data_IF_235457942559
#
_entry.id   IF_235457942559
#
_cell.length_a   1.000
_cell.length_b   1.000
_cell.length_c   1.000
_cell.angle_alpha   90.00
_cell.angle_beta   90.00
_cell.angle_gamma   90.00
#
_symmetry.space_group_name_H-M   'P 1'
#
loop_
_entity.id
_entity.type
_entity.pdbx_description
1 polymer ?
#
# COMPACT_ATOMS: atom_id res chain seq x y z
N UNK A 1 27.29 20.04 19.92
CA UNK A 1 26.08 19.97 19.45
C UNK A 1 25.39 21.26 19.07
N UNK A 2 25.23 21.58 17.77
CA UNK A 2 24.68 22.55 17.07
C UNK A 2 23.14 22.65 16.81
N UNK A 3 22.48 23.35 17.52
CA UNK A 3 21.10 23.62 17.84
C UNK A 3 20.87 24.07 16.60
N UNK A 4 19.92 23.45 15.88
CA UNK A 4 19.49 24.37 14.61
C UNK A 4 17.92 25.26 15.16
N UNK A 5 17.96 26.07 14.18
CA UNK A 5 16.68 26.91 14.44
C UNK A 5 15.72 26.08 12.94
N UNK A 6 14.90 25.84 13.25
CA UNK A 6 13.97 26.26 12.12
C UNK A 6 13.35 27.88 11.23
N UNK A 7 12.67 27.55 10.30
CA UNK A 7 12.28 28.87 9.88
C UNK A 7 11.11 29.98 10.74
N UNK A 8 10.85 29.30 11.79
CA UNK A 8 9.93 29.68 13.26
C UNK A 8 10.53 30.40 13.72
N UNK A 9 12.13 30.02 13.85
CA UNK A 9 12.83 30.36 14.90
C UNK A 9 13.21 29.36 16.39
N UNK A 10 12.55 28.21 16.20
CA UNK A 10 12.73 27.45 17.83
C UNK A 10 13.91 26.72 16.93
N UNK A 11 14.23 26.36 18.39
CA UNK A 11 15.52 25.03 18.28
C UNK A 11 14.68 24.13 18.09
N UNK A 12 14.92 23.32 17.06
CA UNK A 12 15.16 22.09 16.42
C UNK A 12 15.60 21.43 17.47
N UNK A 13 14.54 20.01 17.98
CA UNK A 13 14.88 19.32 19.35
C UNK A 13 15.85 18.34 18.35
N UNK A 14 16.80 17.82 18.57
CA UNK A 14 17.31 16.71 17.74
C UNK A 14 16.58 15.33 18.02
N UNK A 15 15.75 15.45 16.86
CA UNK A 15 15.16 14.26 16.67
C UNK A 15 15.69 12.57 16.65
N UNK A 16 16.94 12.71 16.37
CA UNK A 16 17.41 11.46 17.01
C UNK A 16 17.95 11.43 18.05
N UNK A 17 18.01 11.92 18.89
CA UNK A 17 18.34 12.19 20.28
C UNK A 17 16.86 11.53 21.20
N UNK A 18 16.22 12.11 20.78
CA UNK A 18 14.44 12.00 21.04
C UNK A 18 14.61 10.73 21.00
N UNK A 19 14.53 9.87 19.77
CA UNK A 19 14.26 8.87 19.05
C UNK A 19 15.23 7.97 20.11
N UNK A 20 16.38 7.94 20.12
CA UNK A 20 17.34 6.98 20.68
C UNK A 20 17.33 7.09 22.20
N UNK A 21 16.87 7.81 23.18
CA UNK A 21 16.19 7.93 24.52
C UNK A 21 14.60 6.92 24.47
N UNK A 22 14.27 6.78 23.43
CA UNK A 22 12.40 6.36 23.80
C UNK A 22 12.63 4.95 23.42
N UNK A 23 11.97 4.36 24.54
CA UNK A 23 11.57 2.84 24.67
C UNK A 23 10.86 2.52 23.26
N UNK A 24 10.75 1.16 22.86
CA UNK A 24 9.73 0.64 22.22
C UNK A 24 8.64 0.13 23.02
N UNK A 25 8.90 -0.24 24.68
CA UNK A 25 8.42 -0.16 25.51
C UNK A 25 7.47 0.87 26.33
N UNK A 26 7.60 1.94 26.42
CA UNK A 26 7.36 3.27 26.69
C UNK A 26 6.32 3.44 25.23
N UNK A 27 6.55 3.35 23.62
CA UNK A 27 6.02 3.60 22.57
C UNK A 27 4.59 2.63 22.82
N UNK A 28 3.81 1.65 23.19
CA UNK A 28 3.30 0.48 23.40
C UNK A 28 2.50 1.14 24.84
N UNK A 29 3.05 1.01 25.71
CA UNK A 29 1.87 1.64 26.79
C UNK A 29 1.47 2.90 26.50
N UNK A 30 1.71 3.85 26.16
CA UNK A 30 1.33 5.22 26.12
C UNK A 30 0.61 5.22 24.65
N UNK A 31 0.25 4.25 23.82
CA UNK A 31 -0.18 4.06 22.56
C UNK A 31 -1.63 4.26 23.00
N UNK A 32 -2.41 5.82 22.67
CA UNK A 32 -3.18 5.63 22.45
C UNK A 32 -3.80 6.84 21.44
N UNK A 33 -4.91 6.69 20.92
CA UNK A 33 -6.14 7.95 19.86
C UNK A 33 -5.69 9.47 20.67
N UNK A 34 -5.31 10.05 20.40
CA UNK A 34 -5.94 11.71 20.93
C UNK A 34 -5.54 12.32 19.43
N UNK A 35 -6.71 12.95 19.51
CA UNK A 35 -6.77 13.58 17.74
C UNK A 35 -6.96 14.96 18.20
N UNK A 36 -7.21 16.16 19.03
CA UNK A 36 -7.38 17.36 19.49
C UNK A 36 -6.49 18.15 19.48
N UNK A 37 -6.45 18.74 18.16
CA UNK A 37 -4.84 19.72 18.05
C UNK A 37 -5.45 21.62 17.97
N UNK A 38 -4.25 21.88 18.20
CA UNK A 38 -4.54 23.49 18.11
C UNK A 38 -5.23 24.06 16.69
N UNK A 39 -6.27 25.21 16.69
CA UNK A 39 -7.14 25.31 15.57
C UNK A 39 -8.21 24.70 15.62
N UNK A 40 -8.71 23.35 16.34
CA UNK A 40 -10.00 22.52 16.44
C UNK A 40 -10.77 23.16 16.70
N UNK A 41 -12.14 22.50 16.46
CA UNK A 41 -13.33 23.13 17.66
C UNK A 41 -14.40 21.90 17.55
N UNK A 42 -14.92 21.79 18.81
CA UNK A 42 -15.52 20.72 18.79
C UNK A 42 -17.34 21.52 19.50
N UNK A 43 -17.84 21.10 18.26
CA UNK A 43 -19.27 22.97 18.70
C UNK A 43 -20.32 22.30 19.59
N UNK A 44 -20.58 21.23 20.13
CA UNK A 44 -21.66 20.69 20.99
C UNK A 44 -21.22 19.36 22.08
N UNK A 45 -22.12 19.59 22.95
CA UNK A 45 -21.67 18.49 23.75
C UNK A 45 -20.59 18.25 25.17
N UNK A 46 -20.35 17.47 25.89
CA UNK A 46 -19.81 17.69 27.37
C UNK A 46 -18.04 17.91 26.95
N UNK A 47 -17.48 17.51 25.61
CA UNK A 47 -15.96 18.12 25.81
C UNK A 47 -16.40 19.33 24.69
N UNK A 48 -17.36 20.45 24.66
CA UNK A 48 -17.28 21.53 23.80
C UNK A 48 -16.02 22.42 24.34
N UNK A 49 -15.52 22.69 23.05
CA UNK A 49 -14.07 23.50 23.37
C UNK A 49 -13.90 23.97 21.76
N UNK A 50 -13.34 25.07 21.77
CA UNK A 50 -12.84 25.82 20.62
C UNK A 50 -11.02 26.15 21.23
N UNK A 51 -10.14 25.59 20.50
CA UNK A 51 -9.09 25.77 20.58
C UNK A 51 -8.71 27.38 20.53
N UNK A 52 -7.78 28.05 21.30
CA UNK A 52 -7.17 29.36 21.35
C UNK A 52 -6.13 29.75 20.57
N UNK A 53 -5.02 28.24 20.46
CA UNK A 53 -4.44 27.81 20.13
C UNK A 53 -4.45 28.15 18.49
N UNK A 54 -3.53 28.79 17.30
CA UNK A 54 -3.17 28.66 15.52
C UNK A 54 -3.18 27.36 15.69
N UNK A 55 -3.40 26.70 14.10
CA UNK A 55 -2.95 25.25 13.63
C UNK A 55 -1.52 25.40 13.27
N UNK A 56 -0.59 24.28 14.09
CA UNK A 56 0.21 23.96 14.41
C UNK A 56 0.89 22.53 13.51
N UNK A 57 1.47 23.17 12.22
CA UNK A 57 2.11 21.72 11.18
C UNK A 57 3.27 21.02 11.90
N UNK A 58 3.50 19.74 11.79
CA UNK A 58 4.75 19.19 11.87
C UNK A 58 5.94 19.64 11.17
N UNK A 59 6.89 19.65 11.80
CA UNK A 59 8.13 20.07 11.06
C UNK A 59 8.06 18.97 9.87
N UNK A 60 9.08 19.11 9.01
CA UNK A 60 9.60 17.99 7.36
C UNK A 60 10.32 17.24 8.34
N UNK A 61 11.00 17.39 9.48
CA UNK A 61 12.08 16.31 10.00
C UNK A 61 10.94 15.30 10.61
N UNK A 62 9.77 15.87 11.46
CA UNK A 62 8.94 14.79 12.17
C UNK A 62 8.30 13.97 10.98
N UNK A 63 7.54 14.42 10.14
CA UNK A 63 7.16 13.52 8.79
C UNK A 63 8.35 13.09 8.02
N UNK A 64 9.74 13.13 8.12
CA UNK A 64 10.30 12.55 7.50
C UNK A 64 10.49 11.19 8.38
N UNK A 65 10.67 11.18 9.79
CA UNK A 65 10.33 10.27 10.88
C UNK A 65 9.48 9.56 10.59
N UNK A 66 7.81 9.47 10.61
CA UNK A 66 7.13 9.22 10.34
C UNK A 66 6.48 8.32 8.85
N UNK A 67 7.21 8.90 8.13
CA UNK A 67 7.18 8.60 6.75
C UNK A 67 8.60 7.30 7.01
N UNK A 68 9.11 7.30 7.70
CA UNK A 68 10.24 6.24 7.42
C UNK A 68 9.73 4.91 8.13
N UNK A 69 8.94 5.24 9.73
CA UNK A 69 7.89 4.31 10.54
C UNK A 69 7.16 3.39 9.66
N UNK A 70 6.62 4.29 8.71
CA UNK A 70 5.34 3.59 7.82
C UNK A 70 6.15 2.68 6.87
N UNK A 71 7.50 3.09 6.13
CA UNK A 71 7.41 2.43 4.55
C UNK A 71 8.89 2.88 4.79
N UNK A 72 10.15 3.06 5.63
CA UNK A 72 11.14 3.21 4.96
C UNK A 72 11.91 2.15 4.80
N UNK A 73 13.25 1.95 3.55
CA UNK A 73 13.59 0.76 3.66
C UNK A 73 14.78 1.08 4.79
N UNK A 74 15.36 -0.42 5.41
CA UNK A 74 16.10 -1.16 6.07
C UNK A 74 17.17 -1.50 6.06
N UNK A 75 17.19 -2.52 4.32
CA UNK A 75 18.03 -3.32 4.03
C UNK A 75 18.00 -4.16 3.07
N UNK A 76 18.45 -5.33 2.73
CA UNK A 76 18.35 -5.95 1.67
C UNK A 76 17.55 -7.03 2.61
N UNK A 77 16.49 -8.26 1.86
CA UNK A 77 15.37 -9.12 2.51
C UNK A 77 16.94 -10.15 2.51
N UNK A 78 16.50 -11.22 3.72
CA UNK A 78 17.27 -12.14 4.03
C UNK A 78 16.76 -13.53 2.90
N UNK A 79 15.59 -13.45 2.76
CA UNK A 79 14.85 -14.29 1.33
C UNK A 79 15.62 -15.97 1.99
N UNK A 80 15.43 -16.10 2.98
CA UNK A 80 15.67 -17.58 3.30
C UNK A 80 14.51 -18.54 2.95
N UNK A 81 14.66 -18.97 1.76
CA UNK A 81 13.66 -19.46 0.92
C UNK A 81 14.99 -21.21 0.11
N UNK A 82 13.43 -22.08 -0.09
CA UNK A 82 14.44 -23.12 -0.63
C UNK A 82 14.59 -23.55 -1.75
N UNK A 83 14.19 -22.66 -2.70
CA UNK A 83 14.52 -22.35 -4.15
C UNK A 83 14.72 -23.83 -4.73
N UNK A 84 13.45 -24.83 -4.78
CA UNK A 84 13.66 -26.02 -5.58
C UNK A 84 12.79 -25.39 -6.53
N UNK A 85 13.04 -26.52 -7.74
CA UNK A 85 12.78 -26.90 -9.22
C UNK A 85 11.28 -27.73 -8.70
N UNK A 86 10.39 -27.62 -9.09
CA UNK A 86 9.20 -28.76 -9.12
C UNK A 86 9.48 -30.33 -9.64
N UNK A 87 8.55 -31.15 -9.34
CA UNK A 87 9.03 -32.35 -9.66
C UNK A 87 8.92 -33.26 -11.25
N UNK A 88 8.77 -31.71 -12.02
CA UNK A 88 8.48 -32.01 -13.35
C UNK A 88 9.90 -31.30 -13.98
N UNK A 89 10.05 -31.89 -14.89
CA UNK A 89 11.32 -30.96 -15.60
C UNK A 89 10.58 -29.87 -16.62
N UNK A 90 11.79 -28.49 -16.10
CA UNK A 90 11.05 -27.49 -16.43
C UNK A 90 9.62 -26.89 -15.87
N UNK A 91 9.19 -27.47 -14.71
CA UNK A 91 8.85 -26.82 -13.34
C UNK A 91 9.04 -26.02 -12.53
N UNK A 92 8.36 -24.72 -12.77
CA UNK A 92 9.22 -23.66 -11.51
C UNK A 92 8.93 -24.16 -9.96
N UNK A 93 9.44 -23.50 -9.46
CA UNK A 93 9.29 -23.59 -7.44
C UNK A 93 8.52 -23.01 -6.78
N UNK A 94 7.61 -22.05 -7.56
CA UNK A 94 6.83 -21.62 -6.85
C UNK A 94 7.39 -20.46 -6.06
N UNK A 95 8.67 -19.87 -6.93
CA UNK A 95 9.02 -18.92 -6.02
C UNK A 95 8.19 -17.18 -5.85
N UNK A 96 7.64 -17.52 -5.26
CA UNK A 96 7.19 -16.00 -4.35
C UNK A 96 7.93 -14.68 -4.10
N UNK A 97 9.06 -14.90 -4.04
CA UNK A 97 9.85 -13.98 -3.54
C UNK A 97 9.85 -12.94 -5.14
N UNK A 98 9.43 -11.50 -4.68
CA UNK A 98 9.61 -10.57 -5.57
C UNK A 98 11.03 -9.55 -5.80
N UNK A 99 10.94 -8.78 -4.31
CA UNK A 99 11.81 -8.22 -4.49
C UNK A 99 13.00 -8.43 -3.09
N UNK A 100 14.15 -8.05 -3.06
CA UNK A 100 15.22 -8.11 -2.10
C UNK A 100 15.15 -7.19 -1.27
N UNK A 101 14.69 -6.07 -1.18
CA UNK A 101 14.88 -5.02 -0.51
C UNK A 101 13.82 -4.96 0.78
N UNK A 102 13.74 -4.87 1.64
CA UNK A 102 13.46 -4.77 2.92
C UNK A 102 13.17 -3.61 3.34
N UNK A 103 11.95 -3.37 4.26
CA UNK A 103 10.89 -1.86 4.91
C UNK A 103 11.07 -2.13 6.43
N UNK A 104 10.54 -0.98 6.86
CA UNK A 104 10.08 -0.98 8.30
C UNK A 104 8.86 -1.88 8.42
N UNK A 105 8.21 -2.10 7.55
CA UNK A 105 7.14 -2.84 7.68
C UNK A 105 7.25 -4.39 7.08
N UNK A 106 6.36 -5.58 7.70
CA UNK A 106 6.34 -6.81 6.76
C UNK A 106 5.65 -6.41 5.31
N UNK A 107 6.12 -7.08 4.42
CA UNK A 107 4.96 -7.32 3.32
C UNK A 107 5.23 -8.38 2.76
N UNK A 108 4.07 -9.06 1.98
CA UNK A 108 3.62 -10.07 1.61
C UNK A 108 5.03 -10.32 0.31
N UNK A 109 5.21 -11.41 0.05
CA UNK A 109 6.37 -11.61 -1.05
C UNK A 109 7.78 -10.59 -1.35
N UNK A 110 7.34 -9.58 -0.30
CA UNK A 110 8.35 -8.64 -0.71
C UNK A 110 7.85 -7.39 -1.88
N UNK A 111 6.75 -7.58 -2.22
CA UNK A 111 5.71 -6.85 -3.41
C UNK A 111 6.15 -4.97 -2.86
N UNK A 112 5.76 -5.48 -1.69
CA UNK A 112 5.88 -3.73 -0.78
C UNK A 112 4.49 -3.29 -2.40
N UNK A 113 3.73 -3.84 -1.96
CA UNK A 113 2.47 -3.10 -2.73
C UNK A 113 1.55 -1.66 -2.36
N UNK A 114 1.98 -1.39 -0.81
CA UNK A 114 1.31 -0.13 -0.67
C UNK A 114 2.45 1.20 -0.55
N UNK A 115 1.96 2.22 -1.37
CA UNK A 115 2.57 3.70 -1.61
C UNK A 115 1.70 4.44 -0.67
N UNK A 116 2.64 5.38 -0.02
CA UNK A 116 2.17 6.41 1.06
C UNK A 116 1.99 8.10 0.60
N UNK A 117 1.66 8.33 0.73
CA UNK A 117 0.68 9.97 0.61
C UNK A 117 0.74 10.72 1.48
N UNK A 118 1.51 11.52 1.61
CA UNK A 118 1.66 11.94 2.52
C UNK A 118 0.78 14.01 2.48
N UNK A 119 0.25 14.15 2.72
CA UNK A 119 -0.96 15.44 2.83
C UNK A 119 -1.16 16.39 4.20
N UNK A 120 -0.15 17.59 4.15
CA UNK A 120 0.47 18.61 4.51
C UNK A 120 -0.36 20.33 4.12
N UNK A 121 -0.45 20.78 5.03
CA UNK A 121 -0.19 22.55 4.61
C UNK A 121 0.36 22.94 3.35
N UNK A 122 1.38 22.70 3.12
CA UNK A 122 2.33 22.86 2.01
C UNK A 122 1.43 21.88 0.91
N UNK A 123 0.98 20.90 0.81
CA UNK A 123 0.46 20.21 -0.22
C UNK A 123 0.66 18.59 0.11
N UNK A 124 0.87 18.12 -1.21
CA UNK A 124 0.48 16.44 -1.07
C UNK A 124 1.96 16.03 -1.45
N UNK A 125 2.49 14.64 -1.04
CA UNK A 125 3.92 14.22 -1.15
C UNK A 125 3.44 12.81 -1.27
N UNK A 126 4.14 12.09 -2.42
CA UNK A 126 3.97 10.94 -2.68
C UNK A 126 5.62 10.07 -2.04
N UNK A 127 5.48 9.16 -1.18
CA UNK A 127 6.74 8.41 -1.13
C UNK A 127 6.56 7.04 -1.87
N UNK A 128 7.78 6.90 -2.60
CA UNK A 128 7.38 5.71 -3.64
C UNK A 128 8.43 4.71 -3.07
N UNK A 129 7.75 3.21 -3.18
CA UNK A 129 8.26 1.95 -3.00
C UNK A 129 9.43 1.53 -3.39
N UNK A 130 10.26 0.62 -2.87
CA UNK A 130 11.51 0.49 -3.80
C UNK A 130 11.56 -0.13 -4.80
N UNK A 131 10.53 -0.51 -5.68
CA UNK A 131 10.44 -0.97 -7.18
C UNK A 131 10.11 0.41 -7.89
N UNK A 132 9.95 1.69 -7.59
CA UNK A 132 9.35 2.80 -8.19
C UNK A 132 10.92 3.75 -8.04
N UNK A 133 12.26 3.16 -7.12
CA UNK A 133 13.01 3.61 -7.16
C UNK A 133 13.98 3.24 -8.26
N UNK A 134 15.24 3.93 -8.28
CA UNK A 134 16.02 3.89 -9.43
C UNK A 134 17.11 2.42 -8.30
N UNK A 135 17.61 1.34 -9.01
CA UNK A 135 18.20 0.37 -7.86
C UNK A 135 19.37 0.78 -7.51
N UNK A 136 20.05 1.61 -8.33
CA UNK A 136 21.58 2.42 -7.98
C UNK A 136 21.75 3.06 -6.60
N UNK A 137 20.03 4.26 -6.23
CA UNK A 137 19.82 4.65 -5.40
C UNK A 137 19.83 3.26 -4.16
N UNK A 138 19.34 2.11 -3.88
CA UNK A 138 19.05 1.61 -3.11
C UNK A 138 20.58 1.41 -2.04
N UNK A 139 21.49 1.03 -2.41
CA UNK A 139 22.60 1.35 -1.14
C UNK A 139 22.99 2.75 -0.48
N UNK A 140 22.48 3.46 -0.81
CA UNK A 140 22.54 4.57 -0.69
C UNK A 140 21.10 5.08 0.00
N UNK A 141 20.37 4.60 -0.26
CA UNK A 141 18.93 4.65 0.87
C UNK A 141 19.38 3.79 1.93
N UNK A 142 19.88 2.92 1.70
CA UNK A 142 20.59 1.79 2.92
C UNK A 142 21.27 2.68 4.00
N UNK A 143 22.06 2.97 3.29
CA UNK A 143 23.26 3.92 4.61
C UNK A 143 22.55 4.91 5.24
N UNK A 144 21.87 5.69 4.14
CA UNK A 144 21.13 6.85 5.14
C UNK A 144 19.89 6.54 6.16
N UNK A 145 19.30 5.31 6.39
CA UNK A 145 18.70 4.65 6.85
C UNK A 145 19.28 4.35 8.36
N UNK A 146 20.86 3.82 7.99
CA UNK A 146 21.37 3.36 8.92
C UNK A 146 22.11 4.28 9.80
N UNK A 147 22.05 5.08 9.03
CA UNK A 147 22.73 6.46 9.42
C UNK A 147 22.26 7.44 10.44
N UNK A 148 20.97 7.28 10.47
CA UNK A 148 19.53 7.81 10.91
C UNK A 148 19.64 9.01 10.65
N UNK A 149 19.72 9.53 9.16
CA UNK A 149 19.69 10.52 7.65
C UNK A 149 17.98 10.68 7.60
N UNK A 150 17.63 10.57 8.02
CA UNK A 150 15.83 10.42 8.01
C UNK A 150 15.06 11.23 7.31
N UNK A 151 15.76 12.36 7.27
CA UNK A 151 15.53 14.22 6.26
C UNK A 151 15.62 13.85 5.00
N UNK A 152 17.23 13.56 4.66
CA UNK A 152 17.16 13.30 3.46
C UNK A 152 17.44 12.07 2.75
N UNK A 153 16.73 10.61 3.33
CA UNK A 153 16.02 9.89 3.22
C UNK A 153 14.87 10.19 2.78
N UNK A 154 14.21 10.92 3.22
CA UNK A 154 12.89 11.07 2.87
C UNK A 154 12.85 12.33 1.83
N UNK A 155 13.07 12.76 1.20
CA UNK A 155 13.57 14.12 0.70
C UNK A 155 14.08 12.80 -0.79
N UNK A 156 14.45 11.95 -0.23
CA UNK A 156 15.12 11.54 -1.82
C UNK A 156 14.09 10.56 -2.19
N UNK A 157 12.97 9.57 -1.28
CA UNK A 157 12.14 8.91 -1.90
C UNK A 157 10.92 9.40 -2.38
N UNK A 158 10.68 11.28 -1.78
CA UNK A 158 9.37 11.96 -1.90
C UNK A 158 9.32 12.05 -3.35
N UNK A 159 8.02 12.58 -3.64
CA UNK A 159 7.89 13.15 -5.16
C UNK A 159 6.68 14.44 -4.53
N UNK A 160 6.99 15.35 -4.97
CA UNK A 160 6.22 16.58 -4.71
C UNK A 160 4.90 16.39 -5.47
N UNK A 161 3.45 16.13 -4.95
CA UNK A 161 2.42 15.70 -6.64
C UNK A 161 1.20 17.00 -6.28
N UNK A 162 1.84 18.16 -5.29
CA UNK A 162 0.81 19.23 -5.45
C UNK A 162 0.89 19.98 -4.65
N UNK A 163 1.30 21.19 -4.60
CA UNK A 163 1.48 22.48 -3.96
C UNK A 163 0.50 23.19 -2.71
N UNK A 164 -0.49 22.38 -2.84
CA UNK A 164 -2.05 22.58 -1.52
C UNK A 164 -2.31 21.33 -1.22
N UNK A 165 -3.35 21.34 -0.26
CA UNK A 165 -3.83 20.60 0.92
C UNK A 165 -4.76 19.67 -0.16
N UNK A 166 -4.81 18.59 -0.25
CA UNK A 166 -5.96 18.24 -0.86
C UNK A 166 -7.12 17.24 0.42
N UNK A 167 -8.27 18.03 0.28
CA UNK A 167 -9.48 17.72 1.09
C UNK A 167 -10.69 17.03 0.38
N UNK A 168 -11.72 15.74 0.84
CA UNK A 168 -12.50 15.69 0.56
C UNK A 168 -13.75 16.14 1.36
N UNK A 169 -14.78 16.23 0.96
CA UNK A 169 -16.28 16.71 1.17
C UNK A 169 -16.34 16.52 2.54
N UNK A 170 -16.18 16.90 3.49
CA UNK A 170 -16.81 16.73 4.88
C UNK A 170 -18.24 16.00 5.59
N UNK A 171 -18.91 16.63 4.51
CA UNK A 171 -20.40 15.74 5.06
C UNK A 171 -20.44 14.89 5.00
N UNK A 172 -21.62 13.71 5.12
CA UNK A 172 -22.24 12.61 5.24
C UNK A 172 -22.48 12.20 3.59
N UNK A 173 -21.89 11.37 3.25
CA UNK A 173 -21.18 10.47 3.74
C UNK A 173 -19.57 10.42 3.66
N UNK A 174 -19.07 11.05 3.27
CA UNK A 174 -17.51 11.32 3.20
C UNK A 174 -16.44 11.12 4.52
N UNK A 175 -17.07 11.96 5.69
CA UNK A 175 -16.45 11.89 6.90
C UNK A 175 -17.93 12.45 7.82
N UNK A 176 -17.85 11.06 8.54
CA UNK A 176 -18.39 10.55 9.61
C UNK A 176 -18.88 12.00 10.69
N UNK A 177 -19.63 11.83 10.79
CA UNK A 177 -20.23 13.19 11.76
C UNK A 177 -19.27 13.63 13.05
N UNK A 178 -18.92 12.34 13.74
CA UNK A 178 -17.84 12.36 14.81
C UNK A 178 -16.42 12.48 14.56
N UNK A 179 -16.09 12.81 13.33
CA UNK A 179 -14.94 12.75 12.93
C UNK A 179 -14.48 13.98 11.67
N UNK A 180 -15.98 15.19 12.00
CA UNK A 180 -15.69 16.09 10.94
C UNK A 180 -14.82 17.44 11.28
N UNK A 181 -14.93 17.34 12.94
CA UNK A 181 -13.72 18.54 13.99
C UNK A 181 -12.45 18.16 13.17
N UNK A 182 -11.88 16.82 13.14
CA UNK A 182 -10.43 17.05 13.68
C UNK A 182 -10.05 16.05 11.90
N UNK A 183 -10.79 15.45 10.70
CA UNK A 183 -10.38 15.08 9.54
C UNK A 183 -9.78 15.93 8.73
N UNK A 184 -8.20 15.70 8.58
CA UNK A 184 -7.79 16.47 7.10
C UNK A 184 -7.93 17.68 7.31
N UNK A 185 -7.49 18.73 9.05
CA UNK A 185 -8.15 20.26 9.08
C UNK A 185 -6.52 21.01 8.95
N UNK A 186 -6.28 22.25 9.18
CA UNK A 186 -4.66 22.47 8.41
C UNK A 186 -4.06 22.44 10.16
N UNK A 187 -2.86 22.06 9.94
CA UNK A 187 -2.35 22.36 11.43
C UNK A 187 -1.78 20.40 11.33
N UNK A 188 -2.66 19.65 10.42
CA UNK A 188 -2.16 18.09 10.94
C UNK A 188 -1.75 18.03 9.10
N UNK A 189 -0.88 16.82 9.96
CA UNK A 189 -0.29 15.86 8.68
C UNK A 189 -1.66 14.33 8.48
N UNK A 190 -1.70 13.68 7.48
CA UNK A 190 -2.44 13.00 6.97
C UNK A 190 -2.12 12.06 5.70
N UNK A 191 -1.76 10.50 6.78
CA UNK A 191 -1.08 9.74 6.06
C UNK A 191 -1.87 8.89 5.17
N UNK A 192 -2.19 8.76 3.96
CA UNK A 192 -3.09 7.79 3.01
C UNK A 192 -2.14 6.58 2.07
N UNK A 193 -2.43 5.67 2.98
CA UNK A 193 -1.68 4.57 2.47
C UNK A 193 -2.59 3.77 1.04
N UNK A 194 -2.09 3.45 0.25
CA UNK A 194 -2.75 3.33 -1.22
C UNK A 194 -2.28 1.79 -1.77
N UNK A 195 -2.97 0.73 -1.47
CA UNK A 195 -1.99 -0.21 -2.21
C UNK A 195 -2.68 -0.36 -3.75
N UNK A 196 -1.12 -0.58 -4.53
CA UNK A 196 -1.23 -1.48 -6.07
C UNK A 196 -1.46 -2.70 -5.67
N UNK A 197 -2.53 -3.67 -6.10
CA UNK A 197 -2.68 -5.11 -6.22
C UNK A 197 -2.51 -5.81 -7.30
N UNK A 198 -2.09 -5.12 -8.76
CA UNK A 198 -1.83 -6.32 -9.29
C UNK A 198 -0.79 -6.66 -10.04
N UNK A 199 0.42 -6.03 -9.20
CA UNK A 199 1.95 -6.74 -8.90
C UNK A 199 2.09 -8.05 -7.96
N UNK A 200 1.10 -7.70 -6.60
CA UNK A 200 0.16 -8.76 -5.68
C UNK A 200 -0.31 -9.92 -6.46
N UNK A 201 -1.44 -9.99 -7.17
CA UNK A 201 -2.23 -10.53 -7.81
C UNK A 201 -1.45 -11.79 -8.83
N UNK A 202 -0.53 -10.90 -9.89
CA UNK A 202 0.17 -11.77 -10.42
C UNK A 202 1.34 -12.60 -9.82
N UNK A 203 2.38 -11.74 -9.16
CA UNK A 203 2.99 -12.93 -8.28
C UNK A 203 2.18 -14.00 -7.78
N UNK A 204 1.40 -13.99 -6.45
CA UNK A 204 0.18 -15.24 -5.87
C UNK A 204 0.06 -16.19 -7.44
N UNK A 205 -0.17 -15.44 -8.10
CA UNK A 205 -1.14 -16.42 -9.58
C UNK A 205 0.39 -17.23 -9.87
N UNK A 206 1.12 -16.33 -10.41
CA UNK A 206 2.52 -17.12 -10.99
C UNK A 206 3.17 -18.52 -9.74
N UNK A 207 2.96 -18.28 -8.74
CA UNK A 207 2.78 -19.37 -7.80
C UNK A 207 2.09 -20.70 -7.53
N UNK A 208 0.75 -19.70 -7.81
CA UNK A 208 -0.52 -20.58 -6.79
C UNK A 208 -0.73 -21.54 -8.46
N UNK A 209 -0.17 -21.48 -9.68
CA UNK A 209 -0.48 -22.36 -11.04
C UNK A 209 0.78 -23.00 -11.24
N UNK A 210 2.01 -23.04 -10.48
CA UNK A 210 2.73 -23.59 -10.70
C UNK A 210 2.45 -25.47 -10.52
N UNK A 211 3.03 -26.07 -11.28
CA UNK A 211 2.68 -27.55 -11.00
C UNK A 211 2.46 -28.26 -9.19
N UNK A 212 3.00 -27.96 -8.59
CA UNK A 212 3.02 -28.44 -7.19
C UNK A 212 1.91 -27.66 -6.15
N UNK A 213 1.52 -26.44 -6.68
CA UNK A 213 0.35 -26.06 -6.11
C UNK A 213 -1.06 -26.31 -6.88
N UNK A 214 -0.60 -26.38 -8.76
CA UNK A 214 -1.90 -26.29 -9.13
C UNK A 214 -3.25 -25.69 -8.91
N UNK A 215 -3.49 -24.50 -8.13
CA UNK A 215 -4.95 -24.26 -8.14
C UNK A 215 -5.65 -24.11 -9.50
N UNK A 216 -6.57 -24.67 -9.23
CA UNK A 216 -7.85 -24.53 -10.44
C UNK A 216 -8.77 -23.75 -9.74
N UNK A 217 -9.30 -22.34 -10.65
CA UNK A 217 -10.26 -21.26 -10.32
C UNK A 217 -11.50 -21.23 -11.00
N UNK A 218 -12.79 -21.44 -10.19
CA UNK A 218 -14.08 -21.03 -10.50
C UNK A 218 -14.15 -19.46 -9.96
N UNK A 219 -15.39 -19.41 -11.50
CA UNK A 219 -15.71 -17.86 -11.02
C UNK A 219 -17.04 -18.13 -10.64
N UNK A 220 -17.65 -17.89 -9.25
CA UNK A 220 -18.75 -18.05 -8.90
C UNK A 220 -19.66 -16.91 -8.66
N UNK A 221 -19.40 -16.25 -10.06
CA UNK A 221 -19.95 -15.10 -10.31
C UNK A 221 -20.86 -15.33 -11.66
N UNK A 222 -19.47 -16.74 -12.57
CA UNK A 222 -19.84 -17.15 -13.64
C UNK A 222 -20.89 -17.90 -13.10
N UNK A 223 -21.59 -18.82 -12.38
CA UNK A 223 -21.90 -20.10 -12.33
C UNK A 223 -20.52 -20.98 -12.25
N UNK A 224 -20.04 -21.07 -11.22
CA UNK A 224 -18.53 -21.64 -11.48
C UNK A 224 -18.05 -22.80 -12.50
N UNK A 225 -18.23 -21.63 -13.70
CA UNK A 225 -17.09 -21.85 -14.94
C UNK A 225 -15.81 -21.47 -14.48
N UNK A 226 -15.33 -22.25 -15.18
CA UNK A 226 -13.48 -22.25 -15.17
C UNK A 226 -13.41 -20.21 -15.84
N UNK A 227 -12.57 -19.97 -14.69
CA UNK A 227 -12.28 -18.55 -15.22
C UNK A 227 -10.95 -18.92 -16.40
N UNK A 228 -11.22 -18.77 -16.92
CA UNK A 228 -10.60 -18.92 -18.84
C UNK A 228 -9.77 -20.36 -18.42
N UNK A 229 -9.46 -20.66 -17.61
CA UNK A 229 -8.38 -22.35 -17.26
C UNK A 229 -9.03 -23.19 -17.60
N UNK A 230 -9.95 -24.04 -18.31
CA UNK A 230 -10.40 -24.80 -18.63
C UNK A 230 -9.40 -25.52 -19.12
N UNK A 231 -8.86 -25.15 -20.61
CA UNK A 231 -7.52 -25.88 -21.03
C UNK A 231 -6.47 -26.41 -20.35
N UNK A 232 -6.50 -25.76 -19.23
CA UNK A 232 -5.46 -26.04 -18.31
C UNK A 232 -5.78 -27.20 -17.03
N UNK A 233 -7.18 -27.45 -17.69
CA UNK A 233 -7.34 -28.93 -15.93
C UNK A 233 -6.78 -29.80 -16.42
N UNK A 234 -6.18 -30.81 -15.35
CA UNK A 234 -5.54 -32.36 -15.17
C UNK A 234 -6.69 -32.94 -16.03
N UNK A 235 -8.58 -32.86 -16.19
CA UNK A 235 -9.12 -33.67 -16.71
C UNK A 235 -9.19 -34.01 -18.05
N UNK A 236 -8.17 -32.62 -18.59
CA UNK A 236 -8.27 -32.47 -20.27
C UNK A 236 -6.31 -32.43 -20.53
N UNK A 237 -5.75 -32.86 -19.62
CA UNK A 237 -4.18 -32.92 -20.47
C UNK A 237 -3.26 -31.70 -19.52
N UNK A 238 -4.11 -30.95 -18.87
CA UNK A 238 -3.18 -29.69 -18.30
C UNK A 238 -2.78 -29.95 -17.03
N UNK A 239 -2.24 -29.05 -16.42
CA UNK A 239 -1.41 -29.19 -15.16
C UNK A 239 -2.02 -29.23 -13.89
N UNK A 240 -3.25 -27.95 -13.60
CA UNK A 240 -3.72 -27.60 -12.94
C UNK A 240 -4.72 -28.64 -12.11
N UNK A 241 -5.17 -28.72 -10.73
CA UNK A 241 -5.91 -30.15 -10.78
C UNK A 241 -7.27 -29.71 -10.31
N UNK A 242 -8.17 -30.04 -10.99
CA UNK A 242 -9.34 -29.64 -10.99
C UNK A 242 -10.32 -30.41 -10.45
N UNK A 243 -10.10 -31.82 -9.90
CA UNK A 243 -10.78 -32.58 -9.08
C UNK A 243 -10.52 -31.82 -7.59
N UNK A 244 -12.62 -31.60 -7.02
CA UNK A 244 -12.88 -31.05 -6.13
C UNK A 244 -12.51 -31.93 -4.96
N UNK A 245 -12.24 -33.14 -5.18
CA UNK A 245 -11.88 -33.49 -3.65
C UNK A 245 -10.00 -33.50 -3.46
N UNK A 246 -9.56 -32.56 -4.12
CA UNK A 246 -7.92 -32.47 -3.66
C UNK A 246 -7.83 -31.50 -3.00
N UNK A 247 -8.75 -30.60 -2.59
CA UNK A 247 -8.62 -29.54 -1.69
C UNK A 247 -7.69 -28.07 -3.00
N UNK A 248 -8.25 -28.20 -4.21
CA UNK A 248 -7.10 -27.13 -5.05
C UNK A 248 -7.67 -26.85 -5.86
N UNK A 249 -8.97 -26.86 -5.74
CA UNK A 249 -9.90 -25.89 -6.29
C UNK A 249 -10.25 -24.62 -5.81
N UNK A 250 -10.36 -23.60 -6.00
CA UNK A 250 -10.80 -22.12 -5.18
C UNK A 250 -11.15 -21.44 -6.00
N UNK A 251 -12.35 -20.59 -5.55
CA UNK A 251 -12.83 -19.51 -6.23
C UNK A 251 -12.29 -18.01 -6.15
N UNK A 252 -12.88 -16.99 -7.56
CA UNK A 252 -12.33 -16.35 -8.30
C UNK A 252 -12.37 -15.02 -6.81
N UNK A 253 -13.61 -15.09 -5.96
CA UNK A 253 -13.73 -14.72 -5.03
C UNK A 253 -12.74 -14.78 -4.00
N UNK A 254 -12.65 -15.78 -3.64
CA UNK A 254 -11.37 -16.52 -2.19
C UNK A 254 -10.07 -15.58 -3.04
N UNK A 255 -9.69 -16.02 -4.30
CA UNK A 255 -8.11 -15.24 -4.17
C UNK A 255 -8.36 -13.86 -4.40
N UNK A 256 -9.50 -12.63 -4.76
CA UNK A 256 -9.59 -11.04 -4.64
C UNK A 256 -9.63 -10.92 -3.06
N UNK A 257 -10.37 -12.24 -1.90
CA UNK A 257 -10.37 -11.77 -0.66
C UNK A 257 -8.74 -11.86 -0.19
N UNK A 258 -7.94 -12.70 -0.40
CA UNK A 258 -6.77 -13.28 0.18
C UNK A 258 -5.43 -12.24 -0.42
N UNK A 259 -5.81 -11.62 -1.89
CA UNK A 259 -4.96 -10.23 -2.25
C UNK A 259 -5.43 -8.64 -1.12
N UNK A 260 -7.23 -8.90 -0.78
CA UNK A 260 -7.06 -7.57 0.25
C UNK A 260 -6.63 -7.89 1.31
N UNK A 261 -6.79 -8.92 2.13
CA UNK A 261 -6.47 -9.07 3.25
C UNK A 261 -4.94 -8.94 3.32
N UNK A 262 -3.69 -9.25 2.80
CA UNK A 262 -2.38 -9.13 2.42
C UNK A 262 -2.22 -8.11 2.35
N UNK A 263 -3.04 -7.11 1.34
CA UNK A 263 -2.58 -5.18 1.21
C UNK A 263 -3.14 -4.66 2.71
N UNK A 264 -4.27 -5.33 3.05
CA UNK A 264 -5.06 -4.60 4.64
C UNK A 264 -3.97 -4.80 5.98
N UNK A 265 -2.93 -6.12 5.74
CA UNK A 265 -2.23 -6.50 6.31
C UNK A 265 -1.11 -5.30 6.36
N UNK A 266 -0.36 -5.29 5.51
CA UNK A 266 0.44 -4.07 4.87
C UNK A 266 0.12 -3.05 5.55
N UNK A 267 -1.07 -2.26 4.77
CA UNK A 267 -1.51 -1.03 5.26
C UNK A 267 -1.93 -1.02 6.89
N UNK A 268 -1.86 -1.95 7.62
CA UNK A 268 -2.46 -1.98 9.17
C UNK A 268 -1.20 -2.26 10.11
N UNK A 269 -0.08 -2.76 9.28
CA UNK A 269 1.41 -2.56 10.15
C UNK A 269 1.97 -0.63 9.36
N UNK A 270 1.77 -0.45 8.40
CA UNK A 270 1.49 1.00 8.44
C UNK A 270 1.53 2.06 9.53
N UNK A 271 0.02 1.18 9.56
CA UNK A 271 -0.66 2.60 10.91
C UNK A 271 -0.50 2.03 12.20
N UNK A 272 0.12 1.26 12.59
CA UNK A 272 0.94 0.81 13.61
C UNK A 272 2.25 1.18 14.36
N UNK A 273 2.92 1.30 13.13
CA UNK A 273 4.52 2.07 13.05
C UNK A 273 4.23 3.39 13.28
N UNK A 274 3.55 4.05 12.49
CA UNK A 274 2.69 5.77 12.31
C UNK A 274 2.64 5.77 13.84
N UNK A 275 1.97 4.95 14.71
CA UNK A 275 1.04 4.84 16.04
C UNK A 275 2.07 5.13 16.99
N UNK A 276 3.28 4.04 16.88
CA UNK A 276 4.24 3.94 18.05
C UNK A 276 5.12 5.29 17.77
N UNK A 277 5.46 5.79 16.15
CA UNK A 277 6.47 6.74 16.07
C UNK A 277 5.69 7.85 16.75
N UNK A 278 4.46 8.42 16.63
CA UNK A 278 4.04 9.17 17.10
C UNK A 278 3.66 9.16 18.64
N UNK A 279 3.55 8.41 19.17
CA UNK A 279 4.66 8.27 20.88
C UNK A 279 5.62 8.73 20.87
N UNK A 280 6.82 8.39 20.24
CA UNK A 280 7.82 8.50 20.88
C UNK A 280 8.18 10.11 20.51
N UNK A 281 7.17 10.62 19.15
CA UNK A 281 7.79 12.54 19.05
C UNK A 281 7.28 13.11 20.01
N UNK A 282 6.04 12.47 20.39
CA UNK A 282 5.06 13.33 21.67
C UNK A 282 4.45 13.86 20.89
N UNK A 283 3.51 13.56 19.44
CA UNK A 283 2.38 13.94 18.82
C UNK A 283 1.48 12.98 19.16
N UNK A 284 0.21 13.40 18.87
CA UNK A 284 -1.08 13.07 18.83
C UNK A 284 -1.61 12.51 17.60
N UNK A 285 -2.15 11.12 17.82
CA UNK A 285 -2.39 10.92 16.08
C UNK A 285 -3.61 9.70 16.16
N UNK A 286 -3.82 9.07 15.23
CA UNK A 286 -5.00 8.29 15.13
C UNK A 286 -5.62 7.42 13.42
N UNK A 287 -5.62 6.10 14.05
CA UNK A 287 -6.11 5.40 12.46
C UNK A 287 -7.71 5.78 12.40
N UNK A 288 -7.85 5.92 10.91
CA UNK A 288 -9.70 6.20 10.67
C UNK A 288 -9.44 5.79 9.19
N UNK A 289 -11.21 5.25 9.00
CA UNK A 289 -11.67 4.76 7.75
C UNK A 289 -11.11 6.30 6.78
N UNK A 290 -10.00 6.11 5.24
CA UNK A 290 -10.35 6.82 4.69
C UNK A 290 -11.45 7.08 3.70
N UNK A 291 -12.81 6.96 4.27
CA UNK A 291 -14.21 7.15 3.67
C UNK A 291 -14.18 7.27 1.86
N UNK A 292 -14.61 6.95 1.70
CA UNK A 292 -15.11 6.66 0.17
C UNK A 292 -13.49 6.45 -0.94
N UNK A 293 -12.67 5.88 -1.18
CA UNK A 293 -11.57 5.29 -1.83
C UNK A 293 -11.63 6.01 -2.93
N UNK A 294 -12.44 6.22 -3.98
CA UNK A 294 -13.00 6.87 -4.95
C UNK A 294 -12.48 8.88 -5.14
N UNK A 295 -13.06 8.80 -3.93
CA UNK A 295 -13.18 10.66 -3.72
C UNK A 295 -11.21 10.60 -3.27
N UNK A 296 -11.10 9.79 -3.01
CA UNK A 296 -9.52 10.44 -2.42
C UNK A 296 -8.48 10.13 -3.54
N UNK A 297 -8.91 9.29 -4.47
CA UNK A 297 -8.27 9.07 -5.73
C UNK A 297 -8.35 9.92 -6.83
N UNK A 298 -9.81 10.56 -7.12
CA UNK A 298 -10.38 12.32 -7.29
C UNK A 298 -9.50 13.16 -7.44
N UNK A 299 -9.71 13.46 -6.08
CA UNK A 299 -8.99 14.51 -5.28
C UNK A 299 -7.01 14.71 -5.25
N UNK A 300 -6.72 13.55 -4.92
CA UNK A 300 -5.50 13.05 -5.48
C UNK A 300 -4.93 12.91 -6.95
N UNK A 301 -5.40 13.24 -7.94
CA UNK A 301 -5.68 13.25 -9.19
C UNK A 301 -5.16 12.00 -10.06
N UNK A 302 -5.83 10.87 -9.31
CA UNK A 302 -5.40 9.76 -10.52
C UNK A 302 -6.28 9.72 -11.94
N UNK A 303 -5.71 8.90 -12.35
CA UNK A 303 -6.61 8.61 -13.70
C UNK A 303 -7.76 7.60 -13.20
N UNK A 304 -8.73 8.31 -13.50
CA UNK A 304 -10.40 7.65 -13.28
C UNK A 304 -10.94 6.78 -14.74
N UNK A 305 -11.06 5.66 -14.28
CA UNK A 305 -12.10 4.97 -15.50
C UNK A 305 -13.40 4.93 -15.01
N UNK A 306 -14.58 5.44 -15.49
CA UNK A 306 -15.99 4.74 -14.89
C UNK A 306 -16.54 4.18 -16.26
N UNK A 307 -16.55 2.46 -15.27
CA UNK A 307 -17.00 1.16 -15.84
C UNK A 307 -18.41 1.23 -15.43
N UNK A 308 -19.30 0.35 -16.34
CA UNK A 308 -21.10 0.25 -15.75
C UNK A 308 -20.71 -0.85 -14.55
N UNK A 309 -21.67 -0.62 -13.47
CA UNK A 309 -22.53 -1.52 -13.01
C UNK A 309 -22.45 -3.27 -13.68
N UNK A 310 -22.76 -2.96 -14.31
CA UNK A 310 -23.61 -4.47 -14.98
C UNK A 310 -22.20 -5.13 -15.42
N UNK A 311 -20.99 -4.63 -16.06
CA UNK A 311 -20.15 -4.95 -16.17
C UNK A 311 -19.17 -5.37 -15.38
N UNK A 312 -18.78 -4.68 -13.83
CA UNK A 312 -18.19 -4.80 -12.47
C UNK A 312 -18.39 -6.20 -12.02
N UNK A 313 -19.64 -6.64 -12.23
CA UNK A 313 -21.03 -7.38 -11.32
C UNK A 313 -20.81 -8.62 -12.67
N UNK A 314 -20.11 -8.18 -13.65
CA UNK A 314 -20.30 -9.58 -15.11
C UNK A 314 -22.00 -10.64 -15.19
N UNK A 315 -22.70 -8.93 -15.47
CA UNK A 315 -24.17 -9.23 -15.97
C UNK A 315 -23.98 -9.89 -17.00
N UNK A 316 -24.88 -10.73 -17.70
CA UNK A 316 -25.26 -11.06 -18.88
C UNK A 316 -25.88 -10.15 -19.99
N UNK A 317 -25.77 -10.09 -21.09
CA UNK A 317 -26.45 -9.43 -21.67
C UNK A 317 -28.13 -9.00 -21.82
N UNK A 318 -29.04 -9.73 -20.96
CA UNK A 318 -30.16 -9.52 -20.38
C UNK A 318 -30.25 -8.98 -19.24
N UNK A 319 -29.54 -9.06 -18.23
CA UNK A 319 -29.76 -8.34 -16.90
C UNK A 319 -28.73 -6.90 -17.27
N UNK A 320 -27.81 -6.59 -18.34
CA UNK A 320 -27.24 -5.51 -18.25
C UNK A 320 -27.99 -4.19 -19.06
N UNK A 321 -28.89 -5.16 -19.86
CA UNK A 321 -29.96 -4.30 -20.99
C UNK A 321 -30.99 -3.85 -19.78
N UNK A 322 -31.55 -4.98 -19.19
CA UNK A 322 -32.43 -4.32 -17.54
C UNK A 322 -31.91 -3.39 -16.92
N UNK A 323 -31.15 -3.53 -15.85
CA UNK A 323 -30.38 -2.60 -15.66
C UNK A 323 -30.12 -0.63 -16.04
N UNK A 324 -30.16 -1.22 -17.75
CA UNK A 324 -29.64 -0.29 -18.68
C UNK A 324 -31.31 0.75 -18.68
N UNK A 325 -31.81 0.46 -19.30
CA UNK A 325 -33.44 0.37 -19.09
C UNK A 325 -34.10 0.81 -18.10
N UNK A 326 -33.42 0.46 -16.73
CA UNK A 326 -34.33 0.79 -15.19
C UNK A 326 -33.61 1.89 -14.79
N UNK A 327 -32.56 2.26 -15.12
CA UNK A 327 -31.50 3.45 -15.05
C UNK A 327 -30.85 2.71 -13.77
N UNK A 328 -30.93 1.40 -13.43
CA UNK A 328 -29.97 0.66 -12.47
C UNK A 328 -28.54 1.00 -12.50
N UNK A 329 -28.30 1.14 -14.10
CA UNK A 329 -26.32 0.52 -14.60
C UNK A 329 -25.76 2.10 -13.98
N UNK A 330 -25.70 2.51 -12.95
CA UNK A 330 -24.65 3.47 -12.54
C UNK A 330 -23.07 3.35 -12.79
N UNK A 331 -22.49 4.29 -13.63
CA UNK A 331 -20.68 4.31 -13.47
C UNK A 331 -20.45 3.86 -12.11
N UNK A 332 -19.60 3.44 -12.10
CA UNK A 332 -18.70 3.00 -11.13
C UNK A 332 -16.95 3.14 -11.20
N UNK A 333 -16.74 4.41 -10.31
CA UNK A 333 -15.27 5.30 -10.28
C UNK A 333 -14.05 4.21 -10.09
N UNK A 334 -13.38 3.90 -11.08
CA UNK A 334 -12.06 3.27 -10.53
C UNK A 334 -11.00 4.22 -11.19
N UNK A 335 -10.02 3.88 -10.12
CA UNK A 335 -8.32 4.62 -10.38
C UNK A 335 -7.93 3.38 -10.98
N UNK A 336 -6.87 3.77 -11.89
CA UNK A 336 -6.65 3.18 -13.22
C UNK A 336 -4.95 3.00 -13.01
N UNK A 337 -4.78 4.27 -12.52
CA UNK A 337 -2.82 4.95 -12.28
C UNK A 337 -2.91 6.08 -12.01
N UNK A 338 -2.00 6.23 -11.34
CA UNK A 338 -1.68 8.02 -11.37
C UNK A 338 0.17 8.63 -11.90
N UNK A 339 -0.21 9.77 -12.34
CA UNK A 339 0.52 10.23 -13.49
C UNK A 339 0.81 11.60 -12.87
N UNK A 340 2.18 11.96 -13.03
CA UNK A 340 2.63 13.34 -12.47
C UNK A 340 3.66 13.90 -13.38
N UNK A 341 3.02 15.13 -14.12
CA UNK A 341 4.06 15.55 -15.05
C UNK A 341 4.35 14.81 -16.44
N UNK A 342 3.05 14.23 -16.38
CA UNK A 342 2.84 13.06 -17.57
C UNK A 342 3.98 11.81 -17.54
N UNK A 343 4.61 11.98 -16.46
CA UNK A 343 5.16 10.22 -15.72
C UNK A 343 4.12 9.22 -15.13
N UNK A 344 4.29 8.19 -15.03
CA UNK A 344 3.53 7.54 -14.41
C UNK A 344 4.02 7.23 -12.87
N UNK A 345 3.51 7.61 -12.12
CA UNK A 345 4.13 7.55 -10.41
C UNK A 345 3.72 5.97 -9.68
N UNK A 346 2.37 5.76 -9.98
CA UNK A 346 1.64 4.36 -9.81
C UNK A 346 1.31 3.69 -10.61
N UNK A 347 1.88 2.88 -11.83
CA UNK A 347 1.62 2.14 -12.96
C UNK A 347 1.70 0.48 -12.34
N UNK A 348 0.23 0.26 -12.67
CA UNK A 348 -0.10 -1.28 -12.08
C UNK A 348 -0.24 -1.92 -13.30
N UNK A 349 0.04 -3.16 -13.26
CA UNK A 349 0.22 -4.02 -14.27
C UNK A 349 -0.86 -4.91 -14.94
N UNK A 350 -1.62 -3.55 -15.36
CA UNK A 350 -3.32 -4.06 -16.56
C UNK A 350 -3.20 -2.99 -17.35
N UNK A 351 -3.96 -2.94 -18.13
CA UNK A 351 -5.11 -1.63 -19.48
C UNK A 351 -4.81 -0.33 -18.11
N UNK A 352 -4.90 0.73 -18.63
CA UNK A 352 -4.22 1.30 -20.03
C UNK A 352 -2.74 1.35 -20.07
N UNK A 353 -1.61 0.94 -19.01
CA UNK A 353 -0.81 1.19 -18.85
C UNK A 353 -0.17 0.00 -19.90
N UNK A 354 -0.88 -1.01 -19.88
CA UNK A 354 -0.24 -2.89 -21.03
C UNK A 354 -1.38 -2.58 -22.17
N UNK A 355 -0.79 -3.32 -23.30
CA UNK A 355 -2.24 -3.39 -24.18
C UNK A 355 -3.15 -4.55 -24.03
N UNK A 356 -2.52 -5.54 -23.31
CA UNK A 356 -3.62 -6.53 -22.52
C UNK A 356 -2.87 -7.00 -21.36
N UNK A 357 -3.56 -8.32 -20.58
CA UNK A 357 -2.90 -8.31 -19.16
C UNK A 357 -1.67 -9.58 -19.87
N UNK A 358 -1.45 -10.17 -21.20
CA UNK A 358 -0.48 -10.93 -21.66
C UNK A 358 0.81 -9.92 -21.44
N UNK A 359 0.73 -8.82 -21.81
CA UNK A 359 2.02 -7.50 -21.83
C UNK A 359 2.15 -7.05 -20.70
N UNK A 360 1.34 -7.21 -19.32
CA UNK A 360 1.57 -7.44 -18.27
C UNK A 360 1.94 -8.00 -17.95
N UNK A 361 1.62 -9.30 -17.59
CA UNK A 361 2.28 -10.36 -16.74
C UNK A 361 3.57 -10.80 -17.29
N UNK A 362 4.21 -10.48 -18.79
CA UNK A 362 4.92 -10.68 -19.05
C UNK A 362 5.84 -9.81 -18.52
N UNK A 363 5.93 -8.41 -18.47
CA UNK A 363 6.57 -7.29 -17.63
C UNK A 363 6.92 -7.53 -16.41
N UNK A 364 5.88 -8.38 -15.89
CA UNK A 364 5.93 -8.80 -14.71
C UNK A 364 7.04 -10.12 -13.96
N UNK A 365 7.10 -10.82 -14.95
CA UNK A 365 7.81 -12.23 -14.95
C UNK A 365 9.20 -11.44 -15.79
N UNK A 366 9.79 -10.14 -16.37
CA UNK A 366 10.60 -9.69 -16.50
C UNK A 366 11.22 -8.61 -15.25
N UNK A 367 10.85 -8.08 -14.56
CA UNK A 367 11.12 -7.66 -13.80
C UNK A 367 11.72 -8.09 -12.32
N UNK A 368 11.03 -9.81 -13.08
CA UNK A 368 11.40 -10.73 -11.54
C UNK A 368 12.88 -11.42 -12.53
N UNK A 369 12.48 -11.92 -13.29
CA UNK A 369 13.49 -12.68 -14.00
C UNK A 369 14.59 -12.09 -15.32
N UNK A 370 14.55 -10.88 -16.02
CA UNK A 370 15.12 -10.35 -16.85
C UNK A 370 16.75 -10.41 -16.92
N UNK A 371 17.27 -11.28 -17.33
CA UNK A 371 18.90 -11.27 -17.29
C UNK A 371 19.53 -9.83 -17.19
N UNK A 372 20.28 -9.54 -15.86
CA UNK A 372 21.52 -8.80 -15.85
C UNK A 372 20.16 -7.19 -15.02
N UNK A 373 19.37 -7.50 -15.20
CA UNK A 373 18.36 -6.24 -14.53
C UNK A 373 17.00 -6.86 -13.70
N UNK A 374 16.46 -8.56 -13.60
CA UNK A 374 15.64 -8.58 -12.77
C UNK A 374 16.11 -8.69 -11.31
N UNK A 375 15.05 -8.57 -10.48
CA UNK A 375 15.04 -8.44 -9.03
C UNK A 375 15.96 -10.15 -8.76
N UNK A 376 15.55 -11.09 -9.24
CA UNK A 376 15.84 -12.49 -9.01
C UNK A 376 17.07 -12.64 -10.42
N UNK A 377 17.59 -11.76 -10.99
CA UNK A 377 18.59 -11.59 -12.04
C UNK A 377 20.02 -10.21 -12.00
N UNK A 378 19.63 -9.99 -11.48
CA UNK A 378 21.33 -8.49 -11.39
C UNK A 378 22.04 -8.88 -11.07
N UNK A 379 22.70 -10.66 -10.67
CA UNK A 379 24.31 -10.69 -10.45
C UNK A 379 24.73 -10.60 -8.89
N UNK A 380 23.60 -10.32 -7.98
CA UNK A 380 23.28 -10.82 -6.61
C UNK A 380 24.11 -9.20 -6.08
N UNK A 381 24.30 -8.26 -6.69
CA UNK A 381 24.91 -6.95 -6.16
C UNK A 381 24.03 -6.20 -4.77
N UNK A 382 22.99 -6.40 -5.09
CA UNK A 382 21.94 -5.99 -3.99
C UNK A 382 21.45 -7.17 -3.20
N UNK A 383 22.25 -7.89 -2.64
CA UNK A 383 21.48 -8.55 -1.87
C UNK A 383 22.14 -9.11 -0.60
N UNK A 384 21.21 -9.81 0.48
CA UNK A 384 22.32 -9.94 2.23
C UNK A 384 23.08 -11.08 1.83
N UNK A 385 22.87 -12.02 0.35
CA UNK A 385 24.28 -13.09 0.10
C UNK A 385 25.41 -13.49 -0.04
N UNK A 386 26.41 -14.16 0.05
CA UNK A 386 27.56 -13.89 0.36
C UNK A 386 28.31 -13.77 -1.25
N UNK A 387 27.63 -15.36 -1.94
CA UNK A 387 27.56 -14.97 -3.16
C UNK A 387 26.57 -15.10 -3.79
N UNK A 388 25.89 -14.03 -4.13
CA UNK A 388 24.50 -13.05 -4.31
C UNK A 388 23.97 -13.59 -6.41
N UNK A 389 25.26 -13.69 -6.96
CA UNK A 389 25.26 -14.45 -8.36
C UNK A 389 25.31 -15.70 -8.24
N UNK A 390 26.03 -16.89 -7.52
CA UNK A 390 25.36 -18.27 -7.39
C UNK A 390 24.38 -18.26 -7.04
N UNK A 391 23.62 -17.57 -6.08
CA UNK A 391 22.27 -18.28 -4.73
C UNK A 391 21.10 -17.45 -6.60
N UNK A 392 21.39 -16.41 -7.09
CA UNK A 392 20.61 -16.25 -8.05
C UNK A 392 20.29 -17.17 -9.35
N UNK A 393 21.69 -17.08 -9.54
CA UNK A 393 21.57 -18.75 -10.66
C UNK A 393 20.73 -19.90 -10.66
N UNK A 394 20.92 -20.06 -9.37
CA UNK A 394 20.15 -21.66 -8.64
C UNK A 394 18.62 -21.36 -8.28
N UNK A 395 18.09 -20.13 -8.36
CA UNK A 395 16.75 -19.74 -8.38
C UNK A 395 16.04 -20.00 -9.88
N UNK A 396 15.32 -21.10 -9.45
CA UNK A 396 14.83 -21.30 -10.79
C UNK A 396 13.60 -20.23 -11.31
N UNK A 397 12.97 -20.04 -12.53
CA UNK A 397 12.27 -19.07 -12.84
C UNK A 397 11.11 -19.67 -13.08
N UNK A 398 9.87 -19.24 -12.74
CA UNK A 398 8.84 -19.67 -12.88
C UNK A 398 8.31 -20.32 -13.93
N UNK A 399 7.43 -21.47 -14.66
CA UNK A 399 7.21 -21.82 -15.69
C UNK A 399 6.07 -21.39 -16.56
N UNK A 400 6.67 -21.78 -17.85
CA UNK A 400 5.89 -21.51 -18.83
C UNK A 400 4.29 -21.71 -18.31
N UNK A 401 3.81 -22.76 -18.22
CA UNK A 401 2.71 -23.39 -17.82
C UNK A 401 1.81 -22.24 -16.60
N UNK A 402 2.88 -21.96 -15.62
CA UNK A 402 2.04 -21.09 -14.66
C UNK A 402 2.00 -19.27 -15.58
N UNK A 403 2.95 -19.46 -16.27
CA UNK A 403 2.55 -17.51 -16.75
C UNK A 403 1.26 -17.81 -17.84
N UNK A 404 1.55 -19.00 -18.88
CA UNK A 404 0.33 -19.00 -19.59
C UNK A 404 -1.14 -19.18 -18.66
N UNK A 405 -1.03 -19.95 -17.62
CA UNK A 405 -2.56 -20.05 -17.28
C UNK A 405 -3.14 -18.62 -16.44
N UNK A 406 -1.86 -17.63 -15.68
CA UNK A 406 -1.84 -16.59 -15.16
C UNK A 406 -2.53 -15.74 -16.49
N UNK A 407 -1.75 -15.51 -17.29
CA UNK A 407 -2.45 -14.53 -18.26
C UNK A 407 -3.98 -15.07 -18.93
N UNK A 408 -4.44 -16.04 -18.80
CA UNK A 408 -5.78 -16.47 -19.56
C UNK A 408 -6.59 -16.17 -18.31
N UNK A 409 -5.95 -16.31 -16.50
CA UNK A 409 -7.09 -16.83 -15.96
C UNK A 409 -7.21 -14.73 -15.40
N UNK A 410 -6.17 -13.86 -16.12
CA UNK A 410 -6.13 -12.29 -16.19
C UNK A 410 -6.94 -11.96 -16.99
N UNK A 411 -6.94 -12.22 -18.36
CA UNK A 411 -7.68 -11.44 -19.45
C UNK A 411 -8.97 -12.34 -19.14
N UNK A 412 -9.29 -13.26 -18.81
CA UNK A 412 -10.84 -13.44 -18.49
C UNK A 412 -11.33 -12.42 -17.28
N UNK A 413 -10.55 -12.42 -16.48
CA UNK A 413 -11.36 -11.13 -15.20
C UNK A 413 -10.88 -9.74 -16.11
N UNK A 414 -10.58 -9.66 -16.63
CA UNK A 414 -10.15 -8.09 -17.27
C UNK A 414 -11.15 -7.88 -18.52
N UNK A 415 -11.53 -9.06 -19.24
CA UNK A 415 -12.76 -9.32 -20.31
C UNK A 415 -14.42 -9.06 -19.78
N UNK A 416 -14.26 -10.47 -18.81
CA UNK A 416 -14.99 -10.15 -18.13
C UNK A 416 -15.71 -9.13 -17.17
N UNK A 417 -14.82 -8.37 -16.02
CA UNK A 417 -15.27 -7.31 -15.18
C UNK A 417 -14.48 -6.20 -15.82
N UNK A 418 -14.13 -5.69 -16.75
CA UNK A 418 -13.44 -4.64 -17.04
C UNK A 418 -12.07 -4.20 -16.41
N UNK A 419 -11.64 -4.78 -15.20
CA UNK A 419 -10.93 -4.61 -14.48
C UNK A 419 -10.22 -5.79 -13.84
N UNK A 420 -9.10 -5.74 -13.33
CA UNK A 420 -8.36 -6.75 -12.51
C UNK A 420 -7.83 -5.48 -10.89
N UNK A 421 -7.46 -6.48 -9.82
CA UNK A 421 -8.70 -7.63 -9.21
C UNK A 421 -10.35 -6.94 -10.03
N UNK A 422 -10.80 -8.30 -9.98
CA UNK A 422 -12.34 -7.93 -10.31
C UNK A 422 -13.42 -7.04 -9.52
N UNK A 423 -13.36 -7.47 -8.48
CA UNK A 423 -13.63 -6.64 -7.06
C UNK A 423 -13.33 -5.00 -7.04
N UNK A 424 -12.04 -4.64 -7.07
CA UNK A 424 -12.12 -3.40 -6.50
C UNK A 424 -11.18 -2.73 -7.57
N UNK A 425 -10.62 -3.20 -8.96
CA UNK A 425 -9.88 -2.88 -9.54
C UNK A 425 -8.46 -2.71 -9.30
N UNK A 426 -7.49 -1.97 -9.35
CA UNK A 426 -6.11 -1.62 -9.29
C UNK A 426 -5.34 -1.02 -8.17
N UNK A 427 -6.21 -0.71 -7.62
CA UNK A 427 -6.04 0.22 -6.21
C UNK A 427 -6.77 0.18 -5.10
N UNK A 428 -6.31 0.10 -3.91
CA UNK A 428 -7.03 -0.08 -2.65
C UNK A 428 -6.40 0.73 -1.64
N UNK A 429 -7.63 1.54 -0.76
CA UNK A 429 -7.07 2.54 0.10
C UNK A 429 -8.61 2.25 1.32
N UNK A 430 -8.89 2.16 2.73
CA UNK A 430 -9.78 2.63 3.05
C UNK A 430 -9.34 2.77 4.56
N UNK A 431 -8.11 2.87 4.91
CA UNK A 431 -7.40 3.00 6.30
C UNK A 431 -6.55 4.82 5.90
N UNK A 432 -6.51 5.82 6.69
CA UNK A 432 -5.70 6.50 6.72
C UNK A 432 -4.81 6.86 8.18
N UNK A 433 -3.50 7.89 8.73
CA UNK A 433 -3.39 8.27 9.69
C UNK A 433 -3.26 9.47 9.86
N UNK A 434 -3.94 9.79 10.91
CA UNK A 434 -3.59 11.33 11.21
C UNK A 434 -2.64 11.69 12.23
N UNK A 435 -1.32 12.62 12.04
CA UNK A 435 -0.75 12.99 13.10
C UNK A 435 -0.74 14.70 13.70
N UNK A 436 -0.82 14.98 14.16
CA UNK A 436 -0.90 16.49 14.76
C UNK A 436 -0.20 16.94 16.20
N UNK A 437 0.06 18.02 16.69
CA UNK A 437 0.65 18.43 17.88
C UNK A 437 -0.95 18.82 18.36
N UNK A 438 -0.70 18.23 19.87
CA UNK A 438 -1.81 18.40 20.65
C UNK A 438 -2.24 20.00 21.19
N UNK A 439 -3.65 20.18 21.57
CA UNK A 439 -4.25 21.17 22.48
C UNK A 439 -3.96 20.37 23.78
N UNK A 440 -3.10 21.08 24.01
CA UNK A 440 -3.08 20.70 25.81
C UNK A 440 -3.69 21.36 26.53
N UNK A 441 -4.33 22.84 26.58
CA UNK A 441 -5.61 23.09 27.41
C UNK A 441 -6.67 22.52 26.93
N UNK A 442 -7.19 21.71 25.93
CA UNK A 442 -8.07 21.15 25.66
C UNK A 442 -8.40 19.68 26.80
N UNK A 443 -7.02 18.92 26.84
CA UNK A 443 -6.79 18.13 27.49
C UNK A 443 -6.56 17.94 29.06
N UNK A 444 -5.60 19.35 29.40
CA UNK A 444 -6.10 19.58 30.86
C UNK A 444 -7.51 19.85 31.41
N UNK A 445 -8.37 20.31 30.52
CA UNK A 445 -9.58 20.92 31.11
C UNK A 445 -10.74 19.97 31.13
N UNK A 446 -10.10 18.64 30.00
CA UNK A 446 -11.14 17.51 30.16
C UNK A 446 -11.16 16.05 30.78
N UNK A 447 -9.54 15.87 31.02
CA UNK A 447 -8.64 14.86 30.83
C UNK A 447 -7.73 14.64 32.46
N UNK A 448 -7.80 13.58 32.89
CA UNK A 448 -7.24 13.14 34.13
C UNK A 448 -5.61 13.10 33.24
N UNK A 449 -4.53 13.99 34.77
CA UNK A 449 -3.09 14.40 33.98
C UNK A 449 -2.60 12.70 33.35
N UNK A 450 -2.95 12.11 33.09
CA UNK A 450 -2.12 10.60 32.78
C UNK A 450 -2.83 10.33 31.09
N UNK A 451 -3.91 11.30 30.80
CA UNK A 451 -4.24 10.90 29.58
C UNK A 451 -3.45 11.83 28.54
N UNK A 452 -2.28 12.50 28.77
CA UNK A 452 -1.30 12.61 27.79
C UNK A 452 0.38 11.80 28.18
N UNK A 453 1.24 11.21 27.63
CA UNK A 453 2.24 10.55 27.98
C UNK A 453 3.50 11.35 28.27
N UNK A 454 4.36 11.46 29.20
CA UNK A 454 5.37 12.23 29.47
C UNK A 454 5.61 12.78 28.41
N UNK A 455 6.39 12.09 26.91
CA UNK A 455 7.17 12.71 25.53
C UNK A 455 5.67 13.92 24.99
N UNK A 456 4.28 13.39 25.63
CA UNK A 456 3.33 14.74 24.69
C UNK A 456 3.77 15.87 26.08
N UNK A 457 3.53 15.83 27.14
CA UNK A 457 3.46 17.02 28.01
C UNK A 457 5.56 17.86 27.97
N UNK A 458 5.85 16.93 27.57
CA UNK A 458 7.63 18.09 27.58
C UNK A 458 7.45 18.36 26.29
N UNK A 459 6.60 18.35 25.29
CA UNK A 459 6.42 18.97 23.96
C UNK A 459 5.67 20.55 23.75
N UNK A 460 5.00 20.48 24.71
CA UNK A 460 4.05 21.79 24.86
C UNK A 460 4.88 23.21 25.02
#
# INVERSE_FOLDING_TARGET
MTLGTDRTGRTTLDINARLSGYSLMDALLWRRSRRFAPGMEISGGPLSYRSTAAPRPLTTDEEAALAFAACGITGHTLAEMPYQEGDRPGAGGGNIIAQLVGRTIASGDGIHSVSLFVINDEGVSLVRRPQDLDRAEIPELIRLAHGRELRPLYDRVRVRVSDRRVDVPREVPFVPPFNQYSTNVPGTTYFLPVAELTALMINLLLSAFEDDFGFYVLDERNRFQPAGLAKFARSRGGHLNDDLSAGRVVTAGFLDTWLREFAAIEQGAMLQNLGLMTQALGLGGFPHFAAHPFVWYQELGFRMRNLRLSRTIGANPLMAAAMSLTGRDMPMPTAVGFEHQGKPLLRPYCPPYYRNMEEAVLAFVDFKYAPGSGTLRDGGAQSSWHDGGAVQNDIPKVSDNAIAATIAYLEYLHNRYGRVPADNGPFRTVLAYQAANLDEDFYNRYYVPDALSPAQRDRA
#
